data_IF_642526643072
#
_entry.id   IF_642526643072
#
_cell.length_a   1.000
_cell.length_b   1.000
_cell.length_c   1.000
_cell.angle_alpha   90.00
_cell.angle_beta   90.00
_cell.angle_gamma   90.00
#
_symmetry.space_group_name_H-M   'P 1'
#
loop_
_entity.id
_entity.type
_entity.pdbx_description
1 polymer ?
#
# COMPACT_ATOMS: atom_id res chain seq x y z
N UNK A 1 -12.35 22.43 30.89
CA UNK A 1 -13.09 21.64 29.19
C UNK A 1 -13.35 20.62 30.26
N UNK A 2 -14.77 19.77 30.01
CA UNK A 2 -14.72 18.47 29.89
C UNK A 2 -15.49 17.92 28.46
N UNK A 3 -14.70 16.89 28.53
CA UNK A 3 -15.84 15.70 27.40
C UNK A 3 -16.39 14.32 28.24
N UNK A 4 -17.69 14.53 28.29
CA UNK A 4 -18.27 12.76 28.51
C UNK A 4 -18.46 12.02 26.69
N UNK A 5 -17.61 11.25 26.41
CA UNK A 5 -17.79 10.54 25.40
C UNK A 5 -18.13 8.89 25.78
N UNK A 6 -18.66 8.00 24.90
CA UNK A 6 -18.76 6.45 24.62
C UNK A 6 -17.40 5.95 24.79
N UNK A 7 -17.02 5.10 25.62
CA UNK A 7 -15.42 4.51 25.55
C UNK A 7 -15.47 3.68 24.15
N UNK A 8 -16.49 3.21 23.35
CA UNK A 8 -16.35 2.29 22.17
C UNK A 8 -16.09 3.84 20.88
N UNK A 9 -16.92 4.79 20.96
CA UNK A 9 -16.66 5.65 20.28
C UNK A 9 -15.11 6.34 20.52
N UNK A 10 -14.77 6.39 21.16
CA UNK A 10 -13.30 6.95 22.03
C UNK A 10 -12.27 6.14 21.75
N UNK A 11 -12.30 5.04 21.91
CA UNK A 11 -11.32 3.80 20.87
C UNK A 11 -11.46 3.55 19.98
N UNK A 12 -12.54 3.83 18.91
CA UNK A 12 -12.74 3.99 17.15
C UNK A 12 -11.81 5.29 16.86
N UNK A 13 -11.81 6.18 17.63
CA UNK A 13 -11.41 7.34 17.08
C UNK A 13 -9.61 7.40 17.37
N UNK A 14 -9.24 6.81 18.72
CA UNK A 14 -8.00 6.61 19.02
C UNK A 14 -7.64 5.49 17.90
N UNK A 15 -8.30 4.33 17.79
CA UNK A 15 -7.06 3.09 16.78
C UNK A 15 -6.80 3.73 15.93
N UNK A 16 -7.32 4.95 14.57
CA UNK A 16 -7.11 5.37 14.17
C UNK A 16 -5.98 6.88 13.93
N UNK A 17 -6.35 7.44 14.98
CA UNK A 17 -5.76 8.76 14.88
C UNK A 17 -4.22 8.34 15.64
N UNK A 18 -3.85 6.89 16.58
CA UNK A 18 -2.97 6.38 17.01
C UNK A 18 -1.81 6.40 15.74
N UNK A 19 -2.25 6.24 14.71
CA UNK A 19 -1.46 6.01 13.25
C UNK A 19 -0.58 7.07 12.93
N UNK A 20 -0.95 7.83 13.71
CA UNK A 20 0.28 9.30 13.28
C UNK A 20 0.87 9.98 14.32
N UNK A 21 1.09 9.12 15.35
CA UNK A 21 1.15 9.17 16.67
C UNK A 21 2.82 9.22 16.89
N UNK A 22 3.63 10.12 16.78
CA UNK A 22 5.57 10.38 17.27
C UNK A 22 5.66 9.29 18.33
N UNK A 23 7.19 9.06 18.16
CA UNK A 23 7.81 8.23 19.13
C UNK A 23 8.79 9.00 19.57
N UNK A 24 8.45 10.65 19.52
CA UNK A 24 9.31 11.36 20.72
C UNK A 24 8.58 11.67 21.89
N UNK A 25 9.05 12.15 23.06
CA UNK A 25 8.86 12.63 24.31
C UNK A 25 8.20 14.13 24.00
N UNK A 26 7.73 14.44 23.15
CA UNK A 26 6.88 15.95 22.57
C UNK A 26 5.76 15.92 22.04
N UNK A 27 4.95 16.99 21.76
CA UNK A 27 3.63 17.12 20.99
C UNK A 27 2.85 15.97 20.41
N UNK A 28 4.02 15.16 19.85
CA UNK A 28 3.93 14.84 18.28
C UNK A 28 3.79 13.13 19.14
N UNK A 29 3.80 12.77 20.74
CA UNK A 29 3.31 11.78 21.20
C UNK A 29 1.78 11.83 22.21
N UNK A 30 1.35 13.19 21.77
CA UNK A 30 -0.30 13.29 22.45
C UNK A 30 -0.91 13.60 21.30
N UNK A 31 -1.85 13.34 21.35
CA UNK A 31 -3.49 13.83 21.07
C UNK A 31 -3.84 14.83 21.47
N UNK A 32 -4.23 15.84 20.61
CA UNK A 32 -4.80 16.87 20.13
C UNK A 32 -6.22 16.53 20.72
N UNK A 33 -7.15 17.40 21.84
CA UNK A 33 -8.32 17.04 22.25
C UNK A 33 -9.00 18.79 21.44
N UNK A 34 -9.65 18.82 20.63
CA UNK A 34 -10.85 20.33 19.98
C UNK A 34 -12.09 19.82 20.04
N UNK A 35 -12.81 21.10 21.28
CA UNK A 35 -13.66 21.31 21.40
C UNK A 35 -14.35 22.10 21.28
N UNK A 36 -15.30 22.42 20.32
CA UNK A 36 -15.96 23.20 19.51
C UNK A 36 -17.28 23.56 20.00
N UNK A 37 -17.43 24.89 19.91
CA UNK A 37 -19.35 25.03 20.48
C UNK A 37 -20.11 24.39 20.23
N UNK A 38 -20.01 23.74 19.08
CA UNK A 38 -21.64 23.07 18.78
C UNK A 38 -21.56 21.52 19.17
N UNK A 39 -21.15 21.36 20.10
CA UNK A 39 -20.86 19.65 20.68
C UNK A 39 -19.87 19.08 19.91
N UNK A 40 -19.28 20.03 19.27
CA UNK A 40 -18.40 18.76 18.41
C UNK A 40 -16.71 18.58 18.95
N UNK A 41 -15.88 17.57 18.45
CA UNK A 41 -15.13 17.25 19.35
C UNK A 41 -14.50 16.11 18.32
N UNK A 42 -12.83 17.23 18.39
CA UNK A 42 -12.11 16.11 17.39
C UNK A 42 -11.02 15.63 18.10
N UNK A 43 -10.34 14.74 17.97
CA UNK A 43 -8.97 13.67 18.03
C UNK A 43 -8.15 14.05 17.18
N UNK A 44 -7.10 14.58 17.25
CA UNK A 44 -5.79 15.02 16.42
C UNK A 44 -4.37 14.32 16.60
N UNK A 45 -4.07 14.07 15.95
CA UNK A 45 -2.55 13.60 16.32
C UNK A 45 -1.71 13.77 14.97
N UNK A 46 -0.15 14.11 15.57
CA UNK A 46 1.04 14.09 13.99
C UNK A 46 2.22 13.64 14.21
N UNK A 47 3.09 12.72 14.03
CA UNK A 47 3.96 12.72 13.70
C UNK A 47 4.84 13.80 13.13
N UNK A 48 5.37 14.67 13.74
CA UNK A 48 6.10 16.29 13.50
C UNK A 48 5.36 17.06 12.48
N UNK A 49 5.76 16.83 11.02
CA UNK A 49 4.71 17.64 10.30
C UNK A 49 4.70 16.78 8.87
N UNK A 50 5.11 15.43 9.36
CA UNK A 50 5.09 14.59 8.37
C UNK A 50 3.70 13.72 7.95
N UNK A 51 3.24 13.00 8.81
CA UNK A 51 1.85 12.71 9.26
C UNK A 51 0.77 13.36 10.06
N UNK A 52 -0.24 13.35 9.71
CA UNK A 52 -1.46 14.03 10.42
C UNK A 52 -3.08 13.46 10.36
N UNK A 53 -3.67 13.55 11.44
CA UNK A 53 -4.95 12.43 11.45
C UNK A 53 -5.74 14.05 12.50
N UNK A 54 -7.50 14.30 11.75
CA UNK A 54 -8.25 14.34 12.62
C UNK A 54 -9.40 13.52 13.02
N UNK A 55 -9.57 13.19 13.83
CA UNK A 55 -10.89 12.26 14.12
C UNK A 55 -12.29 12.69 14.92
N UNK A 56 -13.22 13.02 14.04
CA UNK A 56 -14.23 13.84 14.43
C UNK A 56 -14.87 12.80 15.73
N UNK A 57 -15.38 12.91 16.88
CA UNK A 57 -15.72 12.22 17.87
C UNK A 57 -16.83 12.55 18.51
N UNK A 58 -18.67 11.91 18.54
CA UNK A 58 -19.74 12.19 18.95
C UNK A 58 -19.95 12.25 20.41
N UNK A 59 -19.42 13.45 21.11
CA UNK A 59 -19.49 13.17 22.85
C UNK A 59 -20.91 12.75 23.39
N UNK A 60 -21.29 12.81 24.00
CA UNK A 60 -22.58 12.53 25.00
C UNK A 60 -22.69 13.88 25.69
N UNK A 61 -21.82 14.36 25.99
CA UNK A 61 -21.66 15.83 26.69
C UNK A 61 -20.56 16.62 26.41
N UNK A 62 -20.03 17.59 25.53
CA UNK A 62 -19.11 19.03 25.85
C UNK A 62 -19.69 19.92 26.77
N UNK A 63 -18.16 20.44 27.70
CA UNK A 63 -18.83 21.89 28.37
C UNK A 63 -17.10 22.60 27.76
N UNK A 64 -17.07 23.88 27.55
CA UNK A 64 -15.96 24.48 27.25
C UNK A 64 -15.44 23.99 25.72
N UNK A 65 -14.70 25.75 25.54
CA UNK A 65 -14.25 25.50 24.04
C UNK A 65 -12.77 25.34 24.31
N UNK A 66 -12.15 25.19 23.24
CA UNK A 66 -10.35 24.98 23.06
C UNK A 66 -10.20 23.69 23.28
N UNK A 67 -8.82 23.35 23.23
CA UNK A 67 -7.68 22.49 23.18
C UNK A 67 -6.84 21.82 24.23
N UNK A 68 -6.93 20.65 24.59
CA UNK A 68 -6.15 19.94 25.64
C UNK A 68 -5.49 18.86 24.65
N UNK A 69 -4.08 18.21 25.37
CA UNK A 69 -3.38 17.17 24.93
C UNK A 69 -3.44 15.93 26.32
N UNK A 70 -3.15 14.76 25.70
CA UNK A 70 -2.93 13.82 26.80
C UNK A 70 -1.86 12.97 25.93
N UNK A 71 -1.22 12.39 26.86
CA UNK A 71 -0.32 11.18 26.13
C UNK A 71 -0.79 9.76 25.67
N UNK A 72 -0.12 10.06 24.28
CA UNK A 72 -1.18 8.59 23.23
C UNK A 72 -0.79 7.98 24.02
N UNK A 73 0.01 6.82 23.78
CA UNK A 73 0.10 5.19 24.75
C UNK A 73 -0.81 5.33 25.93
N UNK A 74 -0.74 6.24 26.64
CA UNK A 74 -1.46 5.92 28.25
C UNK A 74 -3.12 5.91 27.90
N UNK A 75 -3.28 7.02 27.22
CA UNK A 75 -4.51 7.11 27.02
C UNK A 75 -5.43 5.87 26.28
N UNK A 76 -4.65 5.21 25.03
CA UNK A 76 -5.64 4.06 24.50
C UNK A 76 -5.03 3.05 25.28
N UNK A 77 -4.23 3.29 26.67
CA UNK A 77 -4.08 1.86 27.33
C UNK A 77 -5.57 1.76 28.74
N UNK A 78 -5.16 3.20 29.12
CA UNK A 78 -6.58 3.22 29.78
C UNK A 78 -8.08 3.20 29.37
N UNK A 79 -8.40 3.48 27.89
CA UNK A 79 -9.38 3.74 27.23
C UNK A 79 -10.00 1.83 26.88
N UNK A 80 -8.80 0.94 26.85
CA UNK A 80 -8.59 -0.39 26.63
C UNK A 80 -9.26 -1.00 27.80
N UNK A 81 -8.79 -0.37 28.92
CA UNK A 81 -8.56 -1.16 30.35
C UNK A 81 -10.63 -0.79 30.93
N UNK A 82 -10.95 0.36 30.62
CA UNK A 82 -11.89 0.57 31.00
C UNK A 82 -12.99 -0.29 30.43
N UNK A 83 -13.14 -0.80 29.34
CA UNK A 83 -13.91 -1.75 28.70
C UNK A 83 -15.06 -1.36 27.84
N UNK A 84 -15.82 -1.92 27.04
CA UNK A 84 -17.24 -1.44 26.54
C UNK A 84 -18.34 -1.08 27.57
N UNK A 85 -19.10 -0.36 26.85
CA UNK A 85 -20.46 -0.16 27.45
C UNK A 85 -20.30 0.99 28.56
N UNK A 86 -18.93 1.18 29.09
CA UNK A 86 -18.97 2.22 29.55
C UNK A 86 -18.41 3.60 29.23
N UNK A 87 -18.85 4.74 29.86
CA UNK A 87 -18.73 6.31 29.56
C UNK A 87 -17.88 6.81 29.97
N UNK A 88 -16.77 7.66 29.32
CA UNK A 88 -15.31 8.25 29.82
C UNK A 88 -15.59 9.53 30.06
N UNK A 89 -14.88 9.97 31.36
CA UNK A 89 -14.93 11.50 31.69
C UNK A 89 -13.40 12.22 31.51
N UNK A 90 -13.20 13.17 30.77
CA UNK A 90 -11.95 13.42 30.46
C UNK A 90 -12.66 15.00 31.05
N UNK A 91 -11.48 16.05 31.66
CA UNK A 91 -11.75 17.21 32.10
C UNK A 91 -10.37 17.78 32.35
N UNK A 92 -10.14 18.77 31.59
CA UNK A 92 -8.64 19.61 31.03
C UNK A 92 -9.21 20.52 32.86
N UNK A 93 -7.78 20.92 33.69
CA UNK A 93 -7.94 21.80 34.64
C UNK A 93 -7.09 23.18 33.65
N UNK A 94 -6.88 24.32 34.37
CA UNK A 94 -5.95 25.63 33.78
C UNK A 94 -4.52 25.70 33.59
N UNK A 95 -4.07 24.23 34.14
CA UNK A 95 -2.92 24.31 34.15
C UNK A 95 -2.42 23.36 32.65
N UNK A 96 -3.66 22.69 32.03
CA UNK A 96 -3.17 21.78 30.81
C UNK A 96 -3.38 20.29 31.26
N UNK A 97 -3.30 20.07 32.73
CA UNK A 97 -3.25 18.58 32.98
C UNK A 97 -5.00 18.23 32.60
N UNK A 98 -4.65 16.96 32.29
CA UNK A 98 -6.38 16.02 31.92
C UNK A 98 -6.52 15.07 33.13
N UNK A 99 -7.62 14.48 33.62
CA UNK A 99 -8.46 13.95 34.69
C UNK A 99 -8.98 13.10 33.69
N UNK A 100 -8.99 11.70 33.75
CA UNK A 100 -9.63 10.53 33.09
C UNK A 100 -10.30 9.87 34.34
N UNK A 101 -11.66 9.76 33.88
CA UNK A 101 -12.22 8.79 35.12
C UNK A 101 -13.90 8.31 33.93
N UNK A 102 -14.19 7.11 34.88
CA UNK A 102 -15.18 6.16 34.27
C UNK A 102 -16.36 6.92 35.01
N UNK A 103 -17.56 7.42 34.09
CA UNK A 103 -18.86 8.00 34.13
C UNK A 103 -19.62 7.12 35.70
N UNK A 104 -19.73 7.41 36.49
CA UNK A 104 -20.27 6.95 37.79
C UNK A 104 -19.47 6.74 39.30
N UNK A 105 -18.27 6.94 38.61
CA UNK A 105 -17.11 6.48 39.76
C UNK A 105 -15.77 7.49 39.69
N UNK A 106 -16.36 8.41 40.29
CA UNK A 106 -15.50 9.77 40.35
C UNK A 106 -14.03 9.38 41.62
N UNK A 107 -14.26 8.28 42.47
CA UNK A 107 -13.03 7.38 43.02
C UNK A 107 -12.18 7.38 42.17
N UNK A 108 -11.92 6.92 41.18
CA UNK A 108 -10.84 6.69 40.20
C UNK A 108 -10.75 7.56 39.61
N UNK A 109 -9.77 8.25 39.56
CA UNK A 109 -9.15 9.35 38.63
C UNK A 109 -7.20 8.94 38.13
N UNK A 110 -7.21 9.13 36.79
CA UNK A 110 -5.77 9.25 36.09
C UNK A 110 -5.74 10.17 35.46
N UNK A 111 -4.67 10.86 36.52
CA UNK A 111 -3.96 12.44 35.81
C UNK A 111 -3.38 12.42 34.81
N UNK A 112 -2.87 13.00 33.52
CA UNK A 112 -2.40 13.25 32.35
C UNK A 112 -1.49 14.44 32.96
N UNK A 113 -0.18 15.14 32.89
CA UNK A 113 -0.03 16.05 31.98
C UNK A 113 -0.31 16.28 30.92
N UNK A 114 -0.29 17.62 30.37
CA UNK A 114 -1.10 17.89 29.14
C UNK A 114 0.51 18.44 29.11
N UNK A 115 0.69 18.91 27.43
CA UNK A 115 1.67 19.19 26.94
C UNK A 115 0.95 21.16 26.03
N UNK A 116 1.16 22.37 26.06
CA UNK A 116 0.57 23.06 25.64
C UNK A 116 0.15 22.94 24.58
N UNK A 117 -1.15 22.89 23.56
CA UNK A 117 -1.69 22.38 22.28
C UNK A 117 -1.17 23.21 20.95
N UNK A 118 -0.66 24.53 21.44
CA UNK A 118 -0.49 25.30 20.40
C UNK A 118 0.80 25.22 19.82
N UNK A 119 1.71 24.21 20.79
CA UNK A 119 2.98 23.51 19.99
C UNK A 119 2.48 22.30 18.98
N UNK A 120 1.52 22.13 18.70
CA UNK A 120 0.99 21.03 17.85
C UNK A 120 1.66 21.54 16.12
N UNK A 121 1.74 20.77 15.31
CA UNK A 121 2.40 20.93 13.96
C UNK A 121 1.21 21.25 13.23
N UNK A 122 1.25 22.77 12.69
CA UNK A 122 0.43 23.79 11.73
C UNK A 122 0.12 22.63 10.41
N UNK A 123 -1.13 21.95 10.63
CA UNK A 123 -1.80 21.37 9.42
C UNK A 123 -2.56 22.21 8.89
N UNK A 124 -2.96 23.59 9.62
CA UNK A 124 -4.93 24.25 9.11
C UNK A 124 -4.10 24.84 7.78
N UNK A 125 -2.84 25.41 7.12
CA UNK A 125 -2.82 25.81 5.95
C UNK A 125 -2.22 24.89 5.56
N UNK A 126 -1.93 23.63 5.08
CA UNK A 126 -1.68 22.59 4.40
C UNK A 126 -3.40 22.17 3.93
N UNK A 127 -4.25 21.88 4.89
CA UNK A 127 -5.50 21.77 4.76
C UNK A 127 -6.58 22.94 3.99
N UNK A 128 -6.63 23.73 4.50
CA UNK A 128 -6.82 24.83 3.58
C UNK A 128 -6.79 25.09 2.29
N UNK A 129 -5.52 25.06 2.02
CA UNK A 129 -5.00 25.39 0.34
C UNK A 129 -5.45 24.04 -0.04
N UNK A 130 -5.56 23.23 0.14
CA UNK A 130 -5.80 21.38 -0.36
C UNK A 130 -7.26 21.36 -1.49
N UNK A 131 -7.10 21.49 -2.76
CA UNK A 131 -7.74 21.34 -3.96
C UNK A 131 -8.06 19.97 -3.35
N UNK A 132 -9.59 19.29 -3.72
CA UNK A 132 -10.22 18.50 -4.64
C UNK A 132 -9.35 17.53 -5.73
N UNK A 133 -8.54 16.61 -5.80
CA UNK A 133 -8.14 15.60 -6.79
C UNK A 133 -9.33 15.16 -7.79
N UNK A 134 -9.33 14.36 -6.79
CA UNK A 134 -10.79 12.84 -7.27
C UNK A 134 -10.58 12.47 -5.43
N UNK A 135 -12.42 11.57 -5.77
CA UNK A 135 -12.88 10.98 -4.95
C UNK A 135 -12.67 9.31 -5.37
N UNK A 136 -12.41 8.38 -5.00
CA UNK A 136 -11.90 7.01 -5.72
C UNK A 136 -12.30 6.11 -4.19
N UNK A 137 -12.77 5.03 -4.34
CA UNK A 137 -13.47 3.82 -3.55
C UNK A 137 -12.26 3.51 -2.53
N UNK A 138 -12.24 3.21 -1.47
CA UNK A 138 -10.97 2.89 -0.40
C UNK A 138 -10.71 1.37 -1.13
N UNK A 139 -11.36 0.77 -0.92
CA UNK A 139 -11.01 -0.66 -1.63
C UNK A 139 -9.97 -0.79 -2.94
N UNK A 140 -10.84 0.14 -3.95
CA UNK A 140 -9.95 0.47 -5.14
C UNK A 140 -8.33 0.64 -4.74
N UNK A 141 -8.21 1.78 -3.57
CA UNK A 141 -6.66 2.64 -3.79
C UNK A 141 -6.30 1.25 -2.57
N UNK A 142 -6.61 0.37 -1.96
CA UNK A 142 -6.46 -0.31 -1.06
C UNK A 142 -5.72 -1.58 -1.94
N UNK A 143 -6.14 -1.92 -2.82
CA UNK A 143 -6.38 -2.89 -4.15
C UNK A 143 -4.20 -2.39 -4.35
N UNK A 144 -4.93 -1.40 -5.24
CA UNK A 144 -3.74 -0.46 -5.96
C UNK A 144 -2.61 -0.38 -5.03
N UNK A 145 -2.54 0.09 -3.51
CA UNK A 145 -1.09 0.00 -2.94
C UNK A 145 -0.86 -0.86 -2.44
N UNK A 146 -1.45 -2.41 -2.13
CA UNK A 146 -0.95 -3.57 -1.88
C UNK A 146 -0.09 -3.92 -3.47
N UNK A 147 -1.02 -4.10 -4.31
CA UNK A 147 0.06 -4.29 -5.68
C UNK A 147 1.16 -3.51 -5.93
N UNK A 148 1.34 -2.49 -5.96
CA UNK A 148 2.43 -1.96 -5.92
C UNK A 148 3.27 -1.74 -5.42
N UNK A 149 2.96 -1.86 -4.11
CA UNK A 149 4.05 -1.73 -2.36
C UNK A 149 4.99 -2.64 -3.00
N UNK A 150 5.48 -3.95 -3.59
CA UNK A 150 6.38 -4.47 -3.65
C UNK A 150 7.58 -4.35 -4.63
N UNK A 151 7.43 -3.31 -5.03
CA UNK A 151 8.30 -2.48 -6.66
C UNK A 151 8.49 -1.12 -5.81
N UNK A 152 8.56 -0.84 -5.19
CA UNK A 152 9.16 0.15 -3.97
C UNK A 152 10.26 0.09 -3.55
N UNK A 153 11.34 0.91 -4.01
CA UNK A 153 12.72 0.19 -2.82
C UNK A 153 12.67 0.45 -1.57
N UNK A 154 13.29 0.06 -0.43
CA UNK A 154 13.37 0.21 0.60
C UNK A 154 15.00 1.08 0.59
N UNK A 155 15.72 1.00 -0.45
CA UNK A 155 16.93 2.45 -0.29
C UNK A 155 16.57 3.41 -0.55
N UNK A 156 16.10 4.19 0.78
CA UNK A 156 16.41 5.49 0.82
C UNK A 156 17.72 6.09 0.52
N UNK A 157 18.68 5.83 1.04
CA UNK A 157 19.99 6.29 1.03
C UNK A 157 20.39 6.70 -0.25
N UNK A 158 20.33 5.83 -1.06
CA UNK A 158 20.90 5.79 -2.79
C UNK A 158 20.23 6.03 -3.93
N UNK A 159 19.10 5.80 -3.96
CA UNK A 159 17.80 6.28 -4.31
C UNK A 159 16.61 6.26 -3.67
N UNK A 160 16.27 7.94 -3.13
CA UNK A 160 15.24 7.99 -2.92
C UNK A 160 13.99 8.27 -3.76
N UNK A 161 14.23 8.12 -4.83
CA UNK A 161 13.31 8.68 -6.40
C UNK A 161 12.49 7.64 -6.50
N UNK A 162 12.98 6.40 -5.97
CA UNK A 162 12.28 4.88 -6.00
C UNK A 162 12.07 4.45 -4.91
N UNK A 163 12.29 5.50 -3.73
CA UNK A 163 11.46 4.70 -2.49
C UNK A 163 9.74 5.21 -2.62
N UNK A 164 8.72 5.67 -3.24
CA UNK A 164 7.54 6.08 -3.72
C UNK A 164 6.97 5.43 -4.51
N UNK A 165 5.54 5.18 -4.65
CA UNK A 165 4.82 5.07 -5.97
C UNK A 165 4.10 6.51 -6.22
N UNK A 166 3.57 6.38 -7.65
CA UNK A 166 3.18 7.85 -7.75
C UNK A 166 2.24 7.50 -9.00
N UNK A 167 1.11 8.38 -9.12
CA UNK A 167 -0.08 8.36 -10.02
C UNK A 167 0.31 9.97 -10.84
N UNK A 168 0.30 9.59 -12.37
CA UNK A 168 0.79 10.18 -12.99
C UNK A 168 0.17 9.82 -14.34
N UNK A 169 -0.52 10.60 -15.53
CA UNK A 169 -0.68 10.68 -16.73
C UNK A 169 -1.97 8.87 -16.56
N UNK A 170 -2.68 9.03 -15.73
CA UNK A 170 -3.62 8.00 -15.77
C UNK A 170 -2.55 6.60 -15.05
N UNK A 171 -1.69 6.67 -14.40
CA UNK A 171 -0.99 5.12 -14.59
C UNK A 171 -0.37 5.23 -12.76
N UNK A 172 -0.97 4.20 -12.10
CA UNK A 172 0.28 3.98 -11.01
C UNK A 172 1.54 3.34 -11.06
N UNK A 173 2.60 3.96 -10.58
CA UNK A 173 3.95 3.15 -11.10
C UNK A 173 4.95 3.05 -9.90
N UNK A 174 5.74 2.17 -9.68
CA UNK A 174 6.89 1.74 -9.14
C UNK A 174 7.43 1.47 -9.33
N UNK A 175 8.92 1.25 -9.03
CA UNK A 175 10.10 0.33 -9.45
C UNK A 175 11.44 0.53 -8.34
N UNK A 176 11.46 -0.21 -8.21
CA UNK A 176 13.27 -0.92 -7.58
C UNK A 176 14.50 -0.48 -8.57
N UNK A 177 13.99 -0.38 -9.70
CA UNK A 177 15.04 -0.17 -10.62
C UNK A 177 15.41 -1.69 -11.63
N UNK A 178 14.96 -2.65 -10.76
CA UNK A 178 14.98 -4.47 -10.84
C UNK A 178 13.82 -4.87 -11.47
N UNK A 179 12.60 -4.24 -11.04
CA UNK A 179 11.59 -4.51 -10.74
C UNK A 179 10.23 -3.31 -11.23
N UNK A 180 9.22 -3.64 -11.98
CA UNK A 180 8.97 -2.25 -12.41
C UNK A 180 7.61 -2.49 -12.41
N UNK A 181 6.61 -1.70 -11.37
CA UNK A 181 5.08 -1.92 -11.78
C UNK A 181 4.04 -0.79 -12.44
N UNK A 182 3.18 -1.35 -13.54
CA UNK A 182 2.53 -0.11 -13.64
C UNK A 182 0.85 -0.40 -13.76
N UNK A 183 -0.06 0.19 -12.88
CA UNK A 183 -1.37 -0.18 -13.04
C UNK A 183 -2.45 1.23 -13.78
N UNK A 184 -3.13 0.73 -14.30
CA UNK A 184 -3.75 1.52 -15.53
C UNK A 184 -5.40 1.27 -15.50
N UNK A 185 -5.81 2.29 -15.16
CA UNK A 185 -7.09 2.71 -15.26
C UNK A 185 -7.71 3.89 -15.17
N UNK A 186 -9.12 4.09 -15.53
CA UNK A 186 -9.87 5.55 -16.35
C UNK A 186 -9.61 6.86 -14.60
N UNK A 187 -9.75 5.73 -13.58
CA UNK A 187 -10.02 5.92 -12.40
C UNK A 187 -8.42 7.21 -11.77
N UNK A 188 -7.51 6.41 -12.75
CA UNK A 188 -6.50 6.87 -12.36
C UNK A 188 -6.06 8.89 -13.39
N UNK A 189 -7.27 8.81 -14.10
CA UNK A 189 -7.59 10.15 -14.76
C UNK A 189 -7.37 11.58 -14.14
N UNK A 190 -6.38 12.24 -14.37
CA UNK A 190 -6.14 14.09 -14.31
C UNK A 190 -5.72 13.62 -12.35
N UNK A 191 -5.44 12.47 -11.75
CA UNK A 191 -4.90 12.46 -10.44
C UNK A 191 -3.28 12.43 -10.43
N UNK A 192 -2.82 13.41 -9.82
CA UNK A 192 -1.37 13.49 -8.89
C UNK A 192 -1.54 13.37 -7.61
N UNK A 193 -0.92 11.90 -7.50
CA UNK A 193 -0.53 11.51 -6.10
C UNK A 193 0.82 11.18 -6.09
N UNK A 194 1.43 10.87 -4.66
CA UNK A 194 2.75 10.48 -4.65
C UNK A 194 2.68 10.00 -3.11
N UNK A 195 3.11 8.59 -2.84
CA UNK A 195 3.07 7.97 -1.54
C UNK A 195 4.25 7.65 -1.47
N UNK A 196 5.24 8.04 -0.34
CA UNK A 196 6.79 7.24 0.10
C UNK A 196 6.29 5.73 0.33
N UNK A 197 7.27 5.17 0.31
CA UNK A 197 7.21 3.43 1.06
C UNK A 197 6.58 3.13 2.66
N UNK A 198 7.35 4.66 3.25
CA UNK A 198 7.30 4.66 4.89
C UNK A 198 5.88 4.87 4.89
N UNK A 199 5.19 5.63 4.42
CA UNK A 199 3.55 5.97 4.27
C UNK A 199 2.79 5.05 4.05
N UNK A 200 2.64 3.89 3.23
CA UNK A 200 2.08 2.99 3.02
C UNK A 200 1.49 2.26 4.68
N UNK A 201 2.13 1.97 4.91
CA UNK A 201 1.59 1.38 6.37
C UNK A 201 -0.09 1.83 6.68
N UNK A 202 0.56 3.48 7.18
CA UNK A 202 -0.25 4.41 8.01
C UNK A 202 -1.87 4.77 6.51
N UNK A 203 -1.52 4.71 5.30
CA UNK A 203 -2.28 5.25 4.85
C UNK A 203 -3.28 3.95 4.52
N UNK A 204 -3.02 2.71 4.08
CA UNK A 204 -3.57 1.58 4.47
C UNK A 204 -4.52 1.03 5.37
N UNK A 205 -3.71 1.37 6.64
CA UNK A 205 -4.96 1.61 7.85
C UNK A 205 -5.87 2.25 7.88
N UNK A 206 -5.71 3.50 7.47
CA UNK A 206 -6.78 4.58 7.02
C UNK A 206 -7.92 3.83 6.28
N UNK A 207 -7.29 3.26 5.43
CA UNK A 207 -7.69 2.90 4.01
C UNK A 207 -8.95 1.82 4.28
N UNK A 208 -8.33 1.07 5.62
CA UNK A 208 -9.48 -0.40 6.03
C UNK A 208 -9.96 0.13 6.86
N UNK A 209 -9.83 1.22 7.97
CA UNK A 209 -10.59 1.81 8.69
C UNK A 209 -12.13 2.49 7.93
N UNK A 210 -11.93 2.54 6.85
CA UNK A 210 -13.32 3.30 5.45
C UNK A 210 -13.55 2.87 4.53
N UNK A 211 -13.23 1.15 4.59
CA UNK A 211 -13.20 0.16 3.48
C UNK A 211 -14.39 0.60 2.28
N UNK A 212 -15.55 0.88 3.09
CA UNK A 212 -17.03 0.77 2.35
C UNK A 212 -17.16 2.34 1.87
N UNK A 213 -16.23 2.94 1.70
CA UNK A 213 -16.55 5.18 1.66
C UNK A 213 -15.77 5.31 0.17
N UNK A 214 -16.33 6.27 -0.48
CA UNK A 214 -15.15 6.63 -1.16
C UNK A 214 -13.99 7.54 -0.44
N UNK A 215 -12.75 7.90 -0.73
CA UNK A 215 -12.20 8.73 -0.22
C UNK A 215 -11.62 9.82 -1.12
N UNK A 216 -12.54 10.76 -0.53
CA UNK A 216 -11.82 12.05 -1.50
C UNK A 216 -10.23 12.40 -1.19
N UNK A 217 -9.42 12.65 -2.16
CA UNK A 217 -7.71 12.87 -2.62
C UNK A 217 -7.67 14.43 -2.31
N UNK A 218 -7.50 15.27 -1.44
CA UNK A 218 -6.97 16.62 -1.67
C UNK A 218 -5.78 16.59 -1.94
N UNK A 219 -5.60 17.55 -2.30
CA UNK A 219 -3.63 17.71 -2.60
C UNK A 219 -2.88 19.40 -2.72
N UNK A 220 -2.08 19.36 -2.15
CA UNK A 220 -1.51 20.73 -2.56
C UNK A 220 0.23 20.28 -3.04
N UNK A 221 0.91 21.22 -3.44
CA UNK A 221 2.09 21.14 -3.64
C UNK A 221 2.86 20.52 -2.57
N UNK A 222 2.85 20.56 -1.33
CA UNK A 222 3.55 19.70 -0.60
C UNK A 222 2.94 18.53 0.42
N UNK A 223 1.52 18.28 0.33
CA UNK A 223 0.89 17.02 1.05
C UNK A 223 -0.12 16.59 0.33
N UNK A 224 -0.73 15.58 0.60
CA UNK A 224 -1.50 15.07 0.21
C UNK A 224 -2.99 14.64 1.82
N UNK A 225 -4.00 15.14 1.33
CA UNK A 225 -4.87 15.36 2.38
C UNK A 225 -6.33 13.99 1.92
N UNK A 226 -6.08 12.97 2.66
CA UNK A 226 -7.32 11.70 2.20
C UNK A 226 -8.54 12.42 3.30
N UNK A 227 -9.90 12.24 3.02
CA UNK A 227 -11.03 12.53 3.61
C UNK A 227 -11.93 11.33 3.50
N UNK A 228 -12.50 11.11 4.53
CA UNK A 228 -13.56 10.26 4.39
C UNK A 228 -14.80 10.98 4.83
N UNK A 229 -16.30 9.75 4.21
CA UNK A 229 -17.39 10.59 4.16
C UNK A 229 -17.87 11.03 5.88
N UNK A 230 -17.09 10.60 6.95
CA UNK A 230 -17.66 10.56 8.07
C UNK A 230 -16.63 11.87 8.48
N UNK A 231 -16.08 12.47 7.88
CA UNK A 231 -15.07 13.90 8.40
C UNK A 231 -14.17 13.68 9.03
N UNK A 232 -13.52 12.11 9.16
CA UNK A 232 -12.12 11.82 9.34
C UNK A 232 -11.11 12.70 8.12
N UNK A 233 -10.16 13.30 8.54
CA UNK A 233 -9.26 13.44 7.78
C UNK A 233 -7.70 13.12 7.88
N UNK A 234 -6.87 12.63 7.08
CA UNK A 234 -5.44 12.03 7.00
C UNK A 234 -4.62 12.55 5.79
N UNK A 235 -3.50 13.10 6.50
CA UNK A 235 -2.64 13.99 5.97
C UNK A 235 -1.02 13.52 6.00
N UNK A 236 -0.75 13.26 4.72
CA UNK A 236 0.93 13.21 4.61
C UNK A 236 1.75 13.94 4.11
N UNK A 237 3.14 14.01 4.25
CA UNK A 237 3.59 14.85 3.05
C UNK A 237 4.12 14.31 1.81
N UNK A 238 4.05 14.71 0.97
CA UNK A 238 4.32 14.10 -0.76
C UNK A 238 6.03 13.97 -0.54
N UNK A 239 6.13 13.05 -1.42
CA UNK A 239 7.78 12.82 -1.57
C UNK A 239 8.51 14.71 -2.35
N UNK A 240 9.32 14.89 -1.88
CA UNK A 240 10.12 16.11 -2.44
C UNK A 240 10.87 15.56 -3.59
N UNK A 241 11.36 14.32 -3.91
CA UNK A 241 11.94 13.54 -4.86
C UNK A 241 11.24 13.45 -6.22
N UNK A 242 11.71 13.77 -7.20
CA UNK A 242 10.74 13.57 -8.25
C UNK A 242 11.16 12.06 -8.76
N UNK A 243 9.86 10.97 -8.96
CA UNK A 243 10.18 9.82 -9.30
C UNK A 243 10.79 10.27 -10.92
N UNK A 244 11.45 8.87 -11.16
CA UNK A 244 12.19 8.68 -12.16
C UNK A 244 11.32 8.65 -13.91
N UNK A 245 11.78 8.96 -14.47
CA UNK A 245 10.87 9.22 -16.07
C UNK A 245 11.53 8.30 -16.67
N UNK A 246 10.55 7.41 -16.27
CA UNK A 246 10.22 5.84 -17.48
C UNK A 246 10.27 5.70 -19.03
N UNK A 247 11.32 5.39 -19.59
CA UNK A 247 11.50 5.13 -21.26
C UNK A 247 9.61 5.15 -21.60
N UNK A 248 9.77 5.23 -22.65
CA UNK A 248 7.89 5.21 -23.55
C UNK A 248 7.79 4.22 -23.78
N UNK A 249 8.87 2.95 -24.12
CA UNK A 249 8.72 1.15 -24.14
C UNK A 249 8.09 1.10 -22.88
N UNK A 250 8.24 0.87 -21.81
CA UNK A 250 7.82 0.47 -20.69
C UNK A 250 6.34 1.20 -20.63
N UNK A 251 6.49 2.65 -20.91
CA UNK A 251 5.01 2.89 -20.18
C UNK A 251 3.43 2.24 -21.29
N UNK A 252 4.52 1.92 -22.48
CA UNK A 252 3.60 1.25 -23.51
C UNK A 252 3.63 -0.29 -23.35
N UNK A 253 3.93 -0.78 -22.50
CA UNK A 253 4.20 -2.02 -21.95
C UNK A 253 2.82 -2.85 -22.10
N UNK A 254 1.77 -2.18 -22.03
CA UNK A 254 0.36 -2.65 -21.95
C UNK A 254 0.28 -3.25 -23.35
N UNK A 255 0.73 -2.70 -24.32
CA UNK A 255 1.22 -3.05 -25.82
C UNK A 255 1.54 -3.99 -26.31
N UNK A 256 2.48 -4.21 -25.45
CA UNK A 256 3.70 -5.58 -25.58
C UNK A 256 3.49 -6.74 -26.36
N UNK A 257 3.60 -7.37 -27.39
CA UNK A 257 3.59 -8.40 -28.64
C UNK A 257 4.80 -9.69 -27.89
N UNK A 258 4.59 -10.09 -26.86
CA UNK A 258 5.88 -10.81 -26.48
C UNK A 258 6.02 -12.40 -27.32
N UNK A 259 7.58 -12.43 -27.26
CA UNK A 259 7.87 -13.35 -28.16
C UNK A 259 7.44 -14.48 -28.13
N UNK A 260 7.56 -15.24 -26.17
CA UNK A 260 7.20 -16.32 -25.66
C UNK A 260 6.14 -15.88 -24.29
N UNK A 261 5.51 -16.88 -23.97
CA UNK A 261 4.23 -16.25 -23.31
C UNK A 261 4.07 -18.12 -22.86
N UNK A 262 3.80 -17.58 -21.11
CA UNK A 262 4.00 -18.77 -20.19
C UNK A 262 2.12 -18.18 -19.63
N UNK A 263 1.78 -19.62 -19.38
CA UNK A 263 0.59 -19.04 -18.11
C UNK A 263 0.12 -20.40 -17.10
N UNK A 264 0.51 -20.68 -15.79
CA UNK A 264 0.81 -21.38 -14.94
C UNK A 264 -0.12 -20.78 -13.66
N UNK A 265 -0.31 -21.71 -12.83
CA UNK A 265 -0.67 -21.21 -11.50
C UNK A 265 0.12 -20.89 -10.68
N UNK A 266 -0.60 -19.29 -9.86
CA UNK A 266 0.64 -18.71 -9.17
C UNK A 266 0.90 -19.54 -7.95
N UNK A 267 -0.03 -20.22 -7.49
CA UNK A 267 0.50 -20.76 -5.76
C UNK A 267 1.70 -21.78 -6.33
N UNK A 268 1.61 -23.05 -7.67
CA UNK A 268 2.72 -23.67 -7.85
C UNK A 268 3.70 -23.53 -8.03
N UNK A 269 3.67 -22.22 -8.85
CA UNK A 269 5.06 -21.17 -9.23
C UNK A 269 5.77 -20.90 -7.87
N UNK A 270 4.88 -20.20 -6.76
CA UNK A 270 5.98 -19.85 -5.71
C UNK A 270 5.99 -20.88 -4.78
N UNK A 271 5.59 -21.81 -5.16
CA UNK A 271 5.95 -22.90 -3.89
C UNK A 271 6.92 -23.77 -4.66
N UNK A 272 7.17 -23.98 -6.07
CA UNK A 272 8.63 -24.14 -6.85
C UNK A 272 9.61 -23.32 -6.54
N UNK A 273 9.38 -22.11 -6.63
CA UNK A 273 10.24 -21.10 -6.42
C UNK A 273 10.69 -21.23 -4.99
N UNK A 274 9.78 -20.84 -4.18
CA UNK A 274 10.10 -21.42 -2.24
C UNK A 274 11.41 -22.70 -2.29
N UNK A 275 10.81 -23.33 -2.49
CA UNK A 275 11.43 -25.02 -2.86
C UNK A 275 12.46 -25.06 -3.19
N UNK A 276 13.18 -24.43 -4.53
CA UNK A 276 13.85 -23.72 -5.24
C UNK A 276 14.86 -23.49 -3.88
N UNK A 277 14.60 -22.26 -2.92
CA UNK A 277 14.89 -21.22 -2.50
C UNK A 277 15.28 -22.01 -1.25
N UNK A 278 15.17 -22.89 -0.86
CA UNK A 278 15.01 -23.21 0.71
C UNK A 278 16.74 -24.07 0.58
N UNK A 279 17.57 -24.32 -0.53
CA UNK A 279 18.94 -25.17 -0.47
C UNK A 279 19.88 -23.98 -1.19
N UNK A 280 19.79 -22.73 -1.05
CA UNK A 280 20.71 -21.83 -1.54
C UNK A 280 21.15 -20.72 -0.29
N UNK A 281 22.26 -20.00 -0.38
CA UNK A 281 22.51 -18.80 0.46
C UNK A 281 21.79 -17.44 0.39
N UNK A 282 21.37 -17.17 0.93
CA UNK A 282 20.17 -16.47 1.39
C UNK A 282 20.36 -14.79 0.03
N UNK A 283 21.65 -14.85 -0.27
CA UNK A 283 21.55 -13.05 -0.77
C UNK A 283 21.92 -13.30 -2.64
N UNK A 284 22.05 -14.52 -3.19
CA UNK A 284 22.14 -14.48 -4.89
C UNK A 284 21.64 -15.84 -5.20
N UNK A 285 20.41 -15.74 -4.59
CA UNK A 285 20.14 -16.73 -5.46
C UNK A 285 18.91 -16.53 -6.52
N UNK A 286 19.26 -17.25 -7.71
CA UNK A 286 18.98 -16.89 -9.35
C UNK A 286 17.77 -18.39 -9.73
N UNK A 287 16.44 -18.24 -10.17
CA UNK A 287 16.30 -19.48 -11.08
C UNK A 287 16.22 -19.11 -12.39
N UNK A 288 16.56 -20.04 -12.74
CA UNK A 288 16.86 -20.05 -14.56
C UNK A 288 15.35 -20.67 -14.86
N UNK A 289 14.68 -19.94 -16.05
CA UNK A 289 13.60 -20.63 -16.38
C UNK A 289 14.07 -21.43 -17.89
N UNK A 290 13.86 -22.70 -18.51
CA UNK A 290 13.83 -23.37 -19.35
C UNK A 290 12.68 -23.85 -19.90
N UNK A 291 12.68 -22.95 -21.26
CA UNK A 291 10.97 -23.10 -21.81
C UNK A 291 11.54 -24.73 -22.74
N UNK A 292 10.49 -25.33 -22.57
CA UNK A 292 10.36 -26.50 -23.29
C UNK A 292 10.24 -26.76 -24.62
N UNK A 293 11.30 -27.80 -25.38
CA UNK A 293 11.29 -27.53 -26.80
C UNK A 293 9.77 -28.19 -27.71
N UNK A 294 9.41 -28.53 -27.12
CA UNK A 294 7.72 -29.17 -27.42
C UNK A 294 6.74 -28.40 -26.06
N UNK A 295 6.48 -27.37 -25.72
CA UNK A 295 5.48 -26.90 -24.89
C UNK A 295 4.05 -27.44 -25.74
N UNK A 296 3.99 -28.31 -26.67
CA UNK A 296 2.32 -28.52 -27.18
C UNK A 296 2.12 -30.13 -26.72
N UNK A 297 3.26 -31.14 -26.31
CA UNK A 297 2.86 -32.55 -26.21
C UNK A 297 3.59 -32.31 -24.47
N UNK A 298 4.22 -31.69 -24.21
CA UNK A 298 4.82 -31.16 -22.61
C UNK A 298 4.61 -29.97 -22.23
N UNK A 299 3.38 -29.36 -21.34
CA UNK A 299 3.52 -28.62 -20.93
C UNK A 299 4.21 -28.40 -19.68
N UNK A 300 5.47 -28.43 -19.11
CA UNK A 300 5.99 -28.24 -18.20
C UNK A 300 7.44 -27.33 -18.21
N UNK A 301 7.11 -26.05 -17.21
CA UNK A 301 8.61 -25.04 -17.33
C UNK A 301 9.01 -26.31 -16.41
N UNK A 302 10.41 -26.17 -17.11
CA UNK A 302 11.59 -26.35 -16.24
C UNK A 302 12.30 -25.05 -15.40
N UNK A 303 12.53 -25.26 -14.21
CA UNK A 303 12.96 -24.19 -13.34
C UNK A 303 14.40 -24.57 -12.76
N UNK A 304 15.39 -24.22 -12.86
CA UNK A 304 16.84 -24.59 -12.20
C UNK A 304 17.22 -23.63 -11.18
N UNK A 305 18.10 -24.02 -10.29
CA UNK A 305 18.94 -23.24 -9.31
C UNK A 305 20.09 -24.23 -9.00
N UNK A 306 21.03 -23.31 -9.87
CA UNK A 306 22.65 -23.74 -9.51
C UNK A 306 23.26 -23.10 -8.48
N UNK A 307 23.71 -23.62 -6.78
CA UNK A 307 24.06 -23.03 -6.05
C UNK A 307 26.02 -24.09 -6.12
N UNK A 308 27.11 -23.38 -5.61
CA UNK A 308 28.30 -23.89 -5.65
C UNK A 308 28.32 -25.51 -5.39
N UNK A 309 27.32 -25.92 -4.81
CA UNK A 309 26.51 -27.39 -4.41
C UNK A 309 26.08 -28.18 -4.55
N UNK A 310 25.04 -27.36 -5.04
CA UNK A 310 23.87 -28.17 -5.25
C UNK A 310 23.04 -27.95 -6.78
N UNK A 311 22.58 -28.59 -7.49
CA UNK A 311 21.16 -28.37 -8.72
C UNK A 311 20.11 -28.78 -8.41
N UNK A 312 19.39 -28.07 -7.97
CA UNK A 312 18.13 -28.42 -7.76
C UNK A 312 17.37 -27.98 -8.97
N UNK A 313 16.06 -29.12 -9.34
CA UNK A 313 15.56 -28.79 -10.25
C UNK A 313 13.67 -28.76 -10.07
N UNK A 314 12.96 -27.91 -10.50
CA UNK A 314 11.62 -28.39 -10.61
C UNK A 314 10.88 -28.02 -12.15
N UNK A 315 10.06 -28.76 -12.02
CA UNK A 315 9.12 -28.91 -13.23
C UNK A 315 7.78 -27.49 -12.52
N UNK A 316 7.08 -26.74 -13.31
CA UNK A 316 6.14 -26.44 -13.47
C UNK A 316 5.03 -26.65 -14.40
N UNK A 317 4.43 -27.30 -14.23
CA UNK A 317 3.22 -27.61 -15.19
C UNK A 317 2.42 -26.14 -15.41
N UNK A 318 2.51 -25.90 -17.07
CA UNK A 318 2.05 -24.97 -18.00
C UNK A 318 0.47 -25.13 -18.02
N UNK A 319 -0.29 -24.42 -17.71
CA UNK A 319 -1.71 -24.35 -17.82
C UNK A 319 -2.11 -24.29 -19.19
N UNK A 320 -2.81 -25.43 -20.15
CA UNK A 320 -3.48 -25.58 -21.22
C UNK A 320 -5.09 -24.81 -20.82
N UNK A 321 -4.53 -23.50 -21.30
CA UNK A 321 -5.45 -22.60 -21.47
C UNK A 321 -7.19 -22.95 -22.63
N UNK A 322 -8.15 -22.88 -22.30
CA UNK A 322 -9.35 -23.63 -23.01
C UNK A 322 -9.61 -22.33 -23.65
N UNK A 323 -9.75 -22.84 -25.14
CA UNK A 323 -9.94 -21.58 -26.44
C UNK A 323 -11.65 -20.80 -25.94
N UNK A 324 -12.27 -21.21 -25.09
CA UNK A 324 -13.22 -20.53 -24.99
C UNK A 324 -13.60 -19.91 -23.67
N UNK A 325 -11.95 -20.32 -23.09
CA UNK A 325 -11.88 -18.76 -21.97
C UNK A 325 -11.25 -17.79 -22.29
N UNK A 326 -10.58 -17.55 -23.56
CA UNK A 326 -9.59 -16.72 -24.44
C UNK A 326 -10.97 -15.32 -24.74
N UNK A 327 -11.80 -15.20 -24.40
CA UNK A 327 -12.73 -14.11 -24.16
C UNK A 327 -11.91 -12.63 -23.18
N UNK A 328 -11.42 -13.55 -21.81
CA UNK A 328 -10.89 -12.93 -20.96
C UNK A 328 -9.22 -12.37 -21.45
N UNK A 329 -8.77 -10.95 -21.30
CA UNK A 329 -7.59 -10.64 -21.74
C UNK A 329 -6.93 -10.97 -20.37
N UNK A 330 -5.56 -11.62 -20.34
CA UNK A 330 -4.53 -11.81 -21.31
C UNK A 330 -4.99 -13.16 -22.45
N UNK A 331 -5.73 -13.81 -21.54
CA UNK A 331 -6.06 -15.58 -22.67
C UNK A 331 -5.32 -15.53 -23.71
N UNK A 332 -6.41 -14.76 -24.10
CA UNK A 332 -6.62 -14.74 -26.08
C UNK A 332 -5.34 -14.23 -26.43
N UNK A 333 -4.25 -13.61 -26.07
CA UNK A 333 -3.06 -13.51 -25.95
C UNK A 333 -1.98 -14.63 -26.05
N UNK A 334 -2.66 -15.41 -25.41
CA UNK A 334 -1.19 -16.75 -24.72
C UNK A 334 -1.99 -17.84 -25.84
N UNK A 335 -3.31 -18.00 -26.27
CA UNK A 335 -4.24 -18.79 -27.21
C UNK A 335 -3.31 -18.81 -28.36
N UNK A 336 -3.16 -17.36 -28.62
CA UNK A 336 -3.35 -17.22 -30.14
C UNK A 336 -1.17 -16.89 -30.34
N UNK A 337 -0.62 -17.07 -29.46
CA UNK A 337 0.68 -17.71 -30.09
C UNK A 337 0.97 -18.69 -29.40
N UNK A 338 0.33 -19.41 -28.68
CA UNK A 338 0.77 -21.00 -28.83
C UNK A 338 0.41 -21.77 -29.82
N UNK A 339 -0.74 -21.12 -30.45
CA UNK A 339 -1.16 -21.45 -32.00
C UNK A 339 -0.59 -21.16 -32.99
N UNK A 340 0.71 -20.09 -32.87
CA UNK A 340 1.21 -19.45 -33.93
C UNK A 340 2.48 -19.77 -34.52
N UNK A 341 3.22 -20.04 -33.47
CA UNK A 341 4.75 -20.49 -33.55
C UNK A 341 5.41 -21.50 -32.76
N UNK A 342 5.60 -22.91 -33.30
CA UNK A 342 6.14 -23.93 -33.07
C UNK A 342 7.24 -23.88 -33.88
N UNK A 343 7.56 -23.00 -34.88
CA UNK A 343 8.56 -22.94 -35.81
C UNK A 343 9.96 -21.89 -35.38
N UNK A 344 10.78 -22.44 -35.17
CA UNK A 344 12.53 -21.79 -35.15
C UNK A 344 12.44 -20.63 -34.01
N UNK A 345 12.65 -21.64 -32.74
CA UNK A 345 12.70 -20.88 -31.29
C UNK A 345 14.14 -21.15 -31.03
N UNK A 346 14.68 -20.26 -30.44
CA UNK A 346 16.15 -20.24 -29.90
C UNK A 346 15.49 -20.95 -28.17
N UNK A 347 15.67 -21.94 -28.14
CA UNK A 347 15.85 -22.57 -26.89
C UNK A 347 16.23 -21.72 -25.67
N UNK A 348 15.88 -20.65 -25.49
CA UNK A 348 16.91 -19.56 -24.33
C UNK A 348 16.53 -20.10 -22.94
N UNK A 349 17.42 -20.02 -21.90
CA UNK A 349 16.92 -20.05 -20.52
C UNK A 349 16.82 -18.49 -20.10
N UNK A 350 16.08 -18.68 -19.13
CA UNK A 350 16.15 -16.82 -19.29
C UNK A 350 16.44 -17.29 -17.18
N UNK A 351 17.43 -16.20 -16.88
CA UNK A 351 17.74 -15.86 -15.00
C UNK A 351 17.01 -14.78 -14.47
N UNK A 352 16.17 -15.17 -13.64
CA UNK A 352 15.79 -13.73 -12.95
C UNK A 352 16.36 -13.93 -11.01
N UNK A 353 16.34 -13.22 -10.34
CA UNK A 353 16.86 -13.09 -8.91
C UNK A 353 15.29 -13.66 -8.29
N UNK A 354 15.40 -14.56 -7.60
CA UNK A 354 13.89 -15.08 -7.13
C UNK A 354 13.01 -13.87 -6.09
N UNK A 355 14.17 -13.05 -5.41
CA UNK A 355 13.74 -12.40 -4.40
C UNK A 355 12.33 -11.36 -5.07
N UNK A 356 12.85 -10.48 -5.97
CA UNK A 356 12.28 -10.17 -7.01
C UNK A 356 11.15 -10.82 -7.96
N UNK A 357 11.04 -11.97 -8.29
CA UNK A 357 9.61 -12.95 -8.56
C UNK A 357 9.02 -13.12 -7.87
N UNK A 358 9.19 -13.36 -6.56
CA UNK A 358 8.62 -13.86 -5.92
C UNK A 358 8.02 -12.43 -5.01
N UNK A 359 8.29 -11.70 -4.87
CA UNK A 359 7.36 -10.42 -4.22
C UNK A 359 6.76 -9.36 -5.57
N UNK A 360 7.39 -9.63 -7.28
CA UNK A 360 6.23 -9.80 -8.10
C UNK A 360 5.18 -10.38 -7.82
N UNK A 361 5.11 -11.80 -7.85
CA UNK A 361 4.25 -12.55 -8.43
C UNK A 361 3.14 -12.61 -6.55
N UNK A 362 3.71 -12.31 -5.74
CA UNK A 362 2.98 -12.21 -4.50
C UNK A 362 2.20 -10.81 -4.59
N UNK A 363 2.64 -10.28 -5.31
CA UNK A 363 1.43 -8.92 -5.65
C UNK A 363 0.28 -9.03 -6.70
N UNK A 364 0.41 -10.05 -7.16
CA UNK A 364 -0.64 -10.11 -7.97
C UNK A 364 -1.80 -10.89 -7.06
N UNK A 365 -2.93 -10.67 -7.88
CA UNK A 365 -4.34 -11.07 -7.18
C UNK A 365 -5.07 -12.55 -7.82
N UNK A 366 -4.25 -12.77 -8.90
CA UNK A 366 -5.37 -13.75 -9.74
C UNK A 366 -4.50 -15.28 -9.25
N UNK A 367 -5.21 -16.04 -9.55
CA UNK A 367 -4.55 -17.86 -9.53
C UNK A 367 -3.63 -17.70 -10.76
N UNK A 368 -3.73 -17.09 -11.41
CA UNK A 368 -3.34 -17.52 -13.39
C UNK A 368 -2.17 -16.14 -13.19
N UNK A 369 -0.83 -16.68 -13.47
CA UNK A 369 0.30 -16.07 -13.94
C UNK A 369 0.66 -15.44 -15.70
N UNK A 370 0.36 -14.95 -16.04
CA UNK A 370 1.02 -14.58 -17.40
C UNK A 370 2.75 -14.09 -17.31
N UNK A 371 3.65 -14.95 -17.44
CA UNK A 371 4.91 -14.62 -17.80
C UNK A 371 5.54 -14.67 -19.91
N UNK A 372 5.71 -13.45 -20.26
CA UNK A 372 5.99 -13.14 -21.51
C UNK A 372 7.26 -12.42 -21.17
N UNK A 373 8.30 -12.71 -22.00
CA UNK A 373 9.55 -12.74 -22.46
C UNK A 373 9.62 -12.02 -23.77
N UNK A 374 10.51 -10.82 -23.75
CA UNK A 374 10.42 -9.77 -24.97
C UNK A 374 11.98 -10.28 -25.81
N UNK A 375 12.35 -10.39 -26.50
CA UNK A 375 13.37 -10.84 -27.51
C UNK A 375 14.52 -9.39 -27.33
N UNK A 376 15.58 -9.59 -27.16
CA UNK A 376 16.78 -8.60 -27.03
C UNK A 376 17.76 -9.19 -25.87
N UNK A 377 18.84 -7.88 -26.43
CA UNK A 377 20.31 -7.77 -25.25
C UNK A 377 19.52 -7.96 -23.84
N UNK A 378 18.73 -7.29 -23.39
CA UNK A 378 18.15 -7.03 -22.30
C UNK A 378 16.86 -7.79 -21.68
N UNK A 379 16.43 -8.81 -21.48
CA UNK A 379 15.55 -9.67 -21.19
C UNK A 379 14.77 -9.32 -20.13
N UNK A 380 13.27 -9.12 -20.20
CA UNK A 380 11.95 -9.18 -19.11
C UNK A 380 11.53 -9.89 -19.00
N UNK A 381 10.99 -10.64 -18.12
CA UNK A 381 9.75 -11.49 -17.67
C UNK A 381 8.60 -9.72 -17.23
N UNK A 382 7.73 -10.13 -18.07
CA UNK A 382 6.45 -9.02 -18.00
C UNK A 382 5.39 -10.15 -17.68
N UNK A 383 4.75 -9.76 -16.15
CA UNK A 383 3.45 -10.03 -16.02
C UNK A 383 2.35 -9.17 -16.26
N UNK A 384 1.04 -9.70 -17.04
CA UNK A 384 -0.09 -8.69 -17.09
C UNK A 384 -1.16 -9.56 -16.36
N UNK A 385 -1.64 -8.27 -15.11
CA UNK A 385 -2.73 -9.25 -14.30
C UNK A 385 -4.44 -7.99 -15.02
N UNK A 386 -5.29 -8.14 -14.33
CA UNK A 386 -6.64 -7.59 -14.15
C UNK A 386 -7.17 -7.58 -13.11
N UNK A 387 -7.58 -6.72 -12.52
CA UNK A 387 -7.76 -6.72 -10.91
C UNK A 387 -9.60 -6.62 -11.72
N UNK A 388 -10.36 -7.63 -11.65
CA UNK A 388 -11.32 -7.73 -12.67
C UNK A 388 -12.57 -6.67 -11.82
N UNK A 389 -12.78 -6.73 -10.19
CA UNK A 389 -13.80 -5.88 -9.48
C UNK A 389 -13.62 -4.48 -9.93
N UNK A 390 -12.36 -3.78 -10.21
CA UNK A 390 -11.85 -2.63 -10.38
C UNK A 390 -11.63 -1.68 -11.48
N UNK A 391 -11.77 -2.87 -12.75
CA UNK A 391 -11.46 -2.44 -13.95
C UNK A 391 -9.82 -2.07 -14.16
N UNK A 392 -8.71 -2.66 -13.61
CA UNK A 392 -7.63 -2.32 -13.38
C UNK A 392 -6.60 -3.16 -14.24
N UNK A 393 -6.25 -3.00 -15.31
CA UNK A 393 -4.87 -3.31 -16.41
C UNK A 393 -3.55 -3.06 -15.22
N UNK A 394 -3.18 -4.56 -15.13
CA UNK A 394 -1.44 -4.13 -14.54
C UNK A 394 -0.30 -4.95 -15.08
N UNK A 395 0.34 -4.34 -15.28
CA UNK A 395 1.81 -4.73 -15.85
C UNK A 395 3.34 -4.70 -14.85
N UNK A 396 3.67 -6.36 -14.94
CA UNK A 396 4.86 -6.37 -14.11
C UNK A 396 5.97 -6.14 -14.52
N UNK A 397 7.10 -6.11 -14.54
CA UNK A 397 8.21 -6.63 -15.88
C UNK A 397 8.92 -6.76 -14.28
N UNK A 398 9.97 -7.74 -14.31
CA UNK A 398 11.44 -7.99 -13.64
C UNK A 398 12.02 -8.23 -14.87
N UNK A 399 13.40 -7.56 -14.41
CA UNK A 399 14.38 -7.30 -15.02
C UNK A 399 15.09 -9.10 -15.23
N UNK A 400 15.68 -9.43 -16.49
CA UNK A 400 16.56 -10.18 -16.29
C UNK A 400 17.96 -10.28 -16.14
N UNK A 401 18.75 -10.84 -15.47
CA UNK A 401 20.09 -10.90 -15.23
C UNK A 401 21.03 -11.65 -16.18
N UNK A 402 21.84 -11.25 -16.58
CA UNK A 402 22.62 -11.75 -17.66
C UNK A 402 23.89 -12.64 -16.95
#
# INVERSE_FOLDING_TARGET
MKVVVAQKDLKAALDIAQNTLGSSADISSHFVFDLQDNNQVTVMSSESKRLYSCVPVSPVKSTGVGKFTVEGKRLVQAVNAIGDGHTINMESDDKGNVALSREGNSKSKLNYPGLDPDTFPDWATEISSAKLSKALPAKLLTACLNAIKPYVSDDDTKRPELCQAVIRDGKMMATDAYSLAILRSNEFADLDFKIQLKDFPNVLKFLKAHETQDIEIHSTAKAHILKAQDGTTFGFMRSQHNFQNLPAHFLNSFDWTPRRVWAFNKGDLLNSIELLSSGSDKNDFFVTFNHPEDALTNPTLTMDSLTERDSLVEEVPLMVVNPADATQYPLKMVIDRQNAEVSGVDTGSFKFNYKYLKEVLSGLDNNVVFGCSKEGSKGFMLFKNRFDDHDIDMVSIVAWVS
#
